data_IF_508082606683
#
_entry.id   IF_508082606683
#
_cell.length_a   1.000
_cell.length_b   1.000
_cell.length_c   1.000
_cell.angle_alpha   90.00
_cell.angle_beta   90.00
_cell.angle_gamma   90.00
#
_symmetry.space_group_name_H-M   'P 1'
#
loop_
_entity.id
_entity.type
_entity.pdbx_description
1 polymer ?
#
# COMPACT_ATOMS: atom_id res chain seq x y z
N UNK A 1 6.78 -26.03 -37.24
CA UNK A 1 6.96 -25.79 -36.98
C UNK A 1 6.98 -25.90 -36.35
N UNK A 2 6.55 -25.58 -36.54
CA UNK A 2 6.91 -24.62 -35.32
C UNK A 2 6.66 -24.34 -35.17
N UNK A 3 7.05 -24.29 -35.26
CA UNK A 3 6.89 -23.87 -34.56
C UNK A 3 6.57 -23.17 -33.66
N UNK A 4 6.50 -23.17 -34.01
CA UNK A 4 6.44 -22.58 -33.26
C UNK A 4 6.22 -22.10 -32.84
N UNK A 5 6.29 -21.85 -33.30
CA UNK A 5 5.73 -21.88 -32.36
C UNK A 5 5.76 -21.23 -31.71
N UNK A 6 5.63 -21.19 -31.95
CA UNK A 6 5.73 -20.63 -30.90
C UNK A 6 5.33 -19.96 -30.07
N UNK A 7 5.22 -19.98 -30.97
CA UNK A 7 5.25 -19.20 -29.65
C UNK A 7 5.17 -18.32 -29.36
N UNK A 8 5.01 -18.65 -29.27
CA UNK A 8 4.73 -17.72 -28.21
C UNK A 8 4.82 -17.32 -27.77
N UNK A 9 4.75 -16.84 -27.81
CA UNK A 9 4.48 -16.13 -27.35
C UNK A 9 4.02 -16.04 -26.83
N UNK A 10 4.55 -15.22 -27.06
CA UNK A 10 4.73 -14.91 -26.22
C UNK A 10 4.45 -14.00 -25.18
N UNK A 11 4.28 -14.16 -25.85
CA UNK A 11 4.14 -14.02 -25.01
C UNK A 11 3.93 -13.04 -24.23
N UNK A 12 3.89 -12.80 -24.78
CA UNK A 12 3.92 -12.10 -23.75
C UNK A 12 4.17 -12.15 -23.60
N UNK A 13 4.22 -11.41 -23.67
CA UNK A 13 3.92 -11.58 -23.38
C UNK A 13 3.88 -10.37 -22.84
N UNK A 14 3.91 -10.16 -22.85
CA UNK A 14 3.79 -9.93 -22.14
C UNK A 14 4.05 -9.25 -21.80
N UNK A 15 4.27 -9.28 -21.92
CA UNK A 15 4.02 -8.06 -21.58
C UNK A 15 4.03 -7.59 -21.22
N UNK A 16 4.26 -7.87 -21.53
CA UNK A 16 4.80 -7.12 -20.99
C UNK A 16 4.23 -6.47 -20.26
N UNK A 17 4.62 -6.06 -20.60
CA UNK A 17 4.40 -5.66 -19.85
C UNK A 17 4.70 -5.70 -19.36
N UNK A 18 5.19 -5.14 -19.87
CA UNK A 18 4.79 -4.80 -18.63
C UNK A 18 4.91 -3.90 -18.57
N UNK A 19 5.25 -3.40 -18.75
CA UNK A 19 5.19 -3.09 -18.24
C UNK A 19 4.98 -2.50 -17.15
N UNK A 20 5.36 -2.08 -17.54
CA UNK A 20 5.00 -1.87 -16.19
C UNK A 20 4.86 -1.64 -15.91
N UNK A 21 4.38 -1.36 -16.00
CA UNK A 21 4.53 -1.25 -15.14
C UNK A 21 3.93 -1.28 -14.91
N UNK A 22 3.79 -1.59 -14.58
CA UNK A 22 3.51 -1.83 -13.96
C UNK A 22 2.93 -1.78 -13.18
N UNK A 23 3.05 -1.57 -13.61
CA UNK A 23 2.49 -1.05 -12.52
C UNK A 23 2.02 -1.30 -12.34
N UNK A 24 1.64 -1.05 -11.93
CA UNK A 24 1.34 -0.85 -11.46
C UNK A 24 0.92 -1.55 -10.41
N UNK A 25 1.06 -2.50 -10.28
CA UNK A 25 0.16 -3.38 -9.79
C UNK A 25 0.01 -3.03 -8.67
N UNK A 26 0.70 -1.82 -8.14
CA UNK A 26 0.29 -1.22 -6.78
C UNK A 26 -0.99 -1.24 -6.72
N UNK A 27 -1.75 -0.92 -7.70
CA UNK A 27 -3.12 -0.61 -7.62
C UNK A 27 -3.84 -1.68 -7.70
N UNK A 28 -3.71 -3.02 -7.82
CA UNK A 28 -4.19 -3.95 -7.56
C UNK A 28 -4.17 -4.61 -6.02
N UNK A 29 -5.55 -5.48 -5.74
CA UNK A 29 -5.52 -5.66 -4.32
C UNK A 29 -4.64 -6.34 -3.73
N UNK A 30 -3.99 -6.29 -2.80
CA UNK A 30 -3.29 -7.21 -2.29
C UNK A 30 -3.52 -8.36 -1.02
N UNK A 31 -4.27 -9.37 -1.89
CA UNK A 31 -5.12 -10.34 -1.46
C UNK A 31 -4.22 -11.39 -0.31
N UNK A 32 -3.46 -10.87 -0.21
CA UNK A 32 -2.90 -12.14 0.89
C UNK A 32 -1.50 -11.30 1.94
N UNK A 33 -2.07 -10.01 2.12
CA UNK A 33 -1.18 -9.16 2.90
C UNK A 33 -2.25 -7.84 3.33
N UNK A 34 -3.46 -7.36 2.36
CA UNK A 34 -4.10 -6.45 2.87
C UNK A 34 -5.27 -6.67 1.74
N UNK A 35 -6.29 -6.67 2.54
CA UNK A 35 -7.76 -7.35 1.33
C UNK A 35 -8.42 -6.12 0.67
N UNK A 36 -8.94 -5.68 0.05
CA UNK A 36 -9.81 -4.55 -0.62
C UNK A 36 -10.52 -4.16 0.12
N UNK A 37 -10.79 -2.80 0.10
CA UNK A 37 -11.57 -1.66 1.13
C UNK A 37 -10.98 -1.95 2.53
N UNK A 38 -9.98 -2.43 3.13
CA UNK A 38 -9.12 -1.80 4.33
C UNK A 38 -7.88 -1.16 3.79
N UNK A 39 -7.21 -1.05 4.90
CA UNK A 39 -5.74 -0.30 5.06
C UNK A 39 -5.45 -1.38 6.25
N UNK A 40 -3.94 -1.86 5.67
CA UNK A 40 -3.30 -2.12 6.66
C UNK A 40 -2.14 -1.89 7.22
N UNK A 41 -1.47 -2.23 8.90
CA UNK A 41 -0.29 -2.06 9.28
C UNK A 41 0.70 -2.98 9.52
N UNK A 42 1.42 -3.46 9.74
CA UNK A 42 2.44 -4.24 10.17
C UNK A 42 3.55 -3.49 11.18
N UNK A 43 3.93 -4.05 12.23
CA UNK A 43 5.05 -3.66 13.16
C UNK A 43 6.54 -3.61 12.59
N UNK A 44 6.58 -4.62 11.07
CA UNK A 44 7.91 -4.64 10.52
C UNK A 44 7.75 -4.25 9.06
N UNK A 45 9.08 -4.07 8.60
CA UNK A 45 8.94 -3.35 7.49
C UNK A 45 8.69 -5.08 6.35
N UNK A 46 8.62 -3.89 4.77
CA UNK A 46 8.30 -4.82 3.79
C UNK A 46 7.10 -5.92 4.00
N UNK A 47 5.83 -5.31 4.69
CA UNK A 47 4.92 -5.79 5.36
C UNK A 47 4.76 -7.13 5.71
N UNK A 48 5.63 -7.05 6.94
CA UNK A 48 5.90 -8.07 7.67
C UNK A 48 5.86 -8.23 9.21
N UNK A 49 5.44 -8.76 9.95
CA UNK A 49 5.04 -8.92 11.07
C UNK A 49 4.21 -8.71 11.82
N UNK A 50 3.26 -8.07 12.90
CA UNK A 50 2.12 -8.49 13.02
C UNK A 50 1.41 -7.37 12.07
N UNK A 51 0.12 -7.87 11.45
CA UNK A 51 -0.78 -7.01 10.98
C UNK A 51 -2.02 -6.79 11.95
N UNK A 52 -2.38 -5.89 11.19
CA UNK A 52 -3.69 -4.76 11.85
C UNK A 52 -3.95 -4.63 10.47
N UNK A 53 -5.91 -4.95 10.02
CA UNK A 53 -6.56 -4.74 9.17
C UNK A 53 -7.39 -3.69 9.82
N UNK A 54 -7.79 -2.77 9.15
CA UNK A 54 -8.59 -1.06 9.80
C UNK A 54 -9.67 -0.61 8.32
N UNK A 55 -10.59 -0.49 8.97
CA UNK A 55 -11.72 -0.51 8.38
C UNK A 55 -11.63 1.54 8.58
N UNK A 56 -10.88 2.32 7.45
CA UNK A 56 -10.98 3.54 7.87
C UNK A 56 -11.55 4.58 6.91
N UNK A 57 -12.43 5.28 7.80
CA UNK A 57 -13.34 6.59 6.71
C UNK A 57 -12.41 8.15 6.82
N UNK A 58 -12.52 8.89 6.22
CA UNK A 58 -11.74 10.19 6.85
C UNK A 58 -11.64 10.89 8.29
N UNK A 59 -10.62 10.68 8.24
CA UNK A 59 -10.29 11.28 9.58
C UNK A 59 -8.98 11.59 10.16
N UNK A 60 -8.88 11.56 11.40
CA UNK A 60 -7.30 11.59 11.77
C UNK A 60 -7.15 10.95 13.28
N UNK A 61 -6.15 9.62 12.84
CA UNK A 61 -6.29 8.31 14.16
C UNK A 61 -4.49 8.02 14.43
N UNK A 62 -4.46 8.75 15.81
CA UNK A 62 -2.96 8.53 16.45
C UNK A 62 -3.40 6.95 16.61
N UNK A 63 -1.93 6.61 16.27
CA UNK A 63 -1.34 4.95 16.22
C UNK A 63 -1.09 4.50 17.88
N UNK A 64 -1.68 3.47 18.19
CA UNK A 64 -1.12 2.75 19.68
C UNK A 64 0.29 2.08 19.68
N UNK A 65 0.30 2.23 18.24
CA UNK A 65 1.58 1.16 18.08
C UNK A 65 2.17 1.71 16.68
N UNK A 66 3.93 1.98 16.69
CA UNK A 66 4.49 2.25 15.65
C UNK A 66 4.41 0.90 15.01
N UNK A 67 3.93 2.01 13.35
CA UNK A 67 3.76 0.30 12.32
C UNK A 67 5.15 0.91 11.40
N UNK A 68 5.60 -0.04 10.42
CA UNK A 68 6.98 0.05 9.85
C UNK A 68 6.59 0.01 8.39
N UNK A 69 5.41 -0.66 8.20
CA UNK A 69 5.25 -0.77 6.46
C UNK A 69 3.69 -0.21 6.69
N UNK A 70 2.56 -0.24 5.85
CA UNK A 70 1.37 0.50 5.88
C UNK A 70 0.82 -0.01 4.34
N UNK A 71 -0.38 -0.39 4.20
CA UNK A 71 -1.08 -0.43 2.75
C UNK A 71 -2.11 -0.09 2.79
N UNK A 72 -2.36 0.58 1.21
CA UNK A 72 -4.08 1.61 1.74
C UNK A 72 -4.91 0.83 0.40
N UNK A 73 -5.58 -0.05 0.62
CA UNK A 73 -6.95 -0.96 -0.29
C UNK A 73 -7.72 -0.48 -0.29
N UNK A 74 -8.06 0.76 0.51
CA UNK A 74 -9.38 2.17 0.53
C UNK A 74 -9.58 2.57 -0.64
N UNK A 75 -10.52 3.18 -0.92
CA UNK A 75 -10.80 4.83 -1.70
C UNK A 75 -10.42 5.76 -1.40
N UNK A 76 -9.88 6.33 -0.42
CA UNK A 76 -9.33 7.38 0.03
C UNK A 76 -7.62 7.55 0.20
N UNK A 77 -7.27 8.69 0.42
CA UNK A 77 -6.01 8.94 0.17
C UNK A 77 -5.69 9.44 1.67
N UNK A 78 -4.13 8.20 2.08
CA UNK A 78 -4.12 8.11 3.25
C UNK A 78 -2.45 8.67 3.62
N UNK A 79 -2.30 9.66 4.83
CA UNK A 79 -1.45 10.09 4.97
C UNK A 79 -0.40 9.45 6.24
N UNK A 80 0.58 9.04 6.09
CA UNK A 80 1.45 8.38 7.48
C UNK A 80 2.45 9.55 7.75
N UNK A 81 2.27 9.59 9.06
CA UNK A 81 3.02 10.47 10.12
C UNK A 81 3.74 9.63 10.93
N UNK A 82 4.86 10.20 11.37
CA UNK A 82 5.70 10.36 12.61
C UNK A 82 5.03 11.60 13.78
N UNK A 83 4.20 11.34 14.52
CA UNK A 83 3.49 12.45 15.15
C UNK A 83 4.19 12.89 16.00
N UNK A 84 4.39 14.10 16.60
CA UNK A 84 4.72 14.63 18.05
C UNK A 84 3.01 14.58 18.97
N UNK A 85 1.82 15.17 17.75
CA UNK A 85 0.82 15.12 18.85
C UNK A 85 0.19 15.35 17.79
N UNK A 86 -1.00 14.57 17.94
CA UNK A 86 -2.54 13.90 17.21
C UNK A 86 -2.12 13.29 16.01
N UNK A 87 -2.40 13.50 14.82
CA UNK A 87 -2.28 12.09 13.70
C UNK A 87 -1.75 12.64 12.86
N UNK A 88 -1.57 14.26 12.51
CA UNK A 88 -0.71 14.92 11.19
C UNK A 88 0.02 16.00 11.68
N UNK A 89 0.58 16.28 13.13
CA UNK A 89 1.30 17.34 12.98
C UNK A 89 2.79 16.41 13.77
N UNK A 90 4.19 16.96 12.72
CA UNK A 90 4.98 16.38 13.19
C UNK A 90 5.69 16.08 11.80
N UNK A 91 6.08 15.01 11.24
CA UNK A 91 6.88 14.89 10.02
C UNK A 91 5.78 13.93 9.05
N UNK A 92 5.13 14.13 8.29
CA UNK A 92 5.07 13.68 7.00
C UNK A 92 5.70 12.54 6.37
N UNK A 93 5.48 11.23 6.22
CA UNK A 93 6.40 10.13 5.74
C UNK A 93 6.32 10.05 4.42
N UNK A 94 4.97 9.54 4.03
CA UNK A 94 4.55 9.08 2.96
C UNK A 94 2.74 9.61 2.68
N UNK A 95 2.54 9.52 1.09
CA UNK A 95 0.80 9.65 1.36
C UNK A 95 0.68 8.94 0.34
N UNK A 96 0.07 7.77 0.62
CA UNK A 96 -0.40 6.84 0.17
C UNK A 96 -2.02 6.76 -1.17
N UNK A 97 -1.85 7.10 -2.29
CA UNK A 97 -3.41 6.90 -2.94
C UNK A 97 -3.77 5.94 -3.14
N UNK A 98 -5.27 5.34 -3.20
CA UNK A 98 -5.64 4.08 -3.17
C UNK A 98 -5.06 3.19 -4.01
N UNK A 99 -5.19 1.97 -3.40
CA UNK A 99 -4.05 0.73 -3.89
C UNK A 99 -2.80 0.63 -4.44
N UNK A 100 -2.05 1.51 -3.17
CA UNK A 100 -0.63 1.50 -2.92
C UNK A 100 -0.31 1.02 -1.61
N UNK A 101 0.87 0.82 -1.12
CA UNK A 101 1.59 0.69 0.04
C UNK A 101 2.91 1.15 0.20
N UNK A 102 3.51 1.51 1.45
CA UNK A 102 4.55 2.09 1.55
C UNK A 102 5.60 0.79 2.52
N UNK A 103 6.45 -0.07 2.10
CA UNK A 103 7.28 -1.17 2.90
C UNK A 103 8.36 -0.37 3.61
N UNK A 104 8.64 0.52 3.82
CA UNK A 104 9.39 1.16 4.64
C UNK A 104 9.23 3.14 4.50
N UNK A 105 8.66 3.29 5.23
CA UNK A 105 8.21 4.73 5.41
C UNK A 105 9.00 5.49 6.82
N UNK A 106 9.27 4.54 7.66
CA UNK A 106 9.76 5.22 8.87
C UNK A 106 8.51 4.23 9.94
N UNK A 107 8.89 4.97 11.01
CA UNK A 107 7.98 5.27 12.21
C UNK A 107 6.52 5.92 11.92
N UNK A 108 5.60 5.17 11.91
CA UNK A 108 4.16 5.44 11.39
C UNK A 108 3.31 5.55 12.98
N UNK A 109 3.13 6.55 13.20
CA UNK A 109 2.50 6.84 14.40
C UNK A 109 1.11 7.66 14.70
N UNK A 110 1.26 8.17 13.28
CA UNK A 110 -0.54 8.53 12.92
C UNK A 110 -0.96 8.57 11.32
N UNK A 111 -2.00 8.37 11.49
CA UNK A 111 -2.66 8.38 9.99
C UNK A 111 -3.55 9.39 9.74
N UNK A 112 -3.52 9.99 8.97
CA UNK A 112 -4.70 11.33 8.66
C UNK A 112 -5.69 10.72 6.87
N UNK A 113 -6.50 10.47 7.56
CA UNK A 113 -7.33 9.83 5.73
C UNK A 113 -8.10 10.50 5.23
N UNK A 114 -8.10 11.07 4.04
CA UNK A 114 -8.38 12.30 3.29
C UNK A 114 -9.57 11.75 2.11
N UNK A 115 -11.00 12.45 1.77
CA UNK A 115 -11.53 11.94 0.42
C UNK A 115 -11.14 12.56 -0.43
N UNK A 116 -10.80 11.89 -1.60
CA UNK A 116 -10.17 12.10 -2.79
C UNK A 116 -10.92 12.94 -3.82
#
# INVERSE_FOLDING_TARGET
MGMLRKSLTLTAMAGALLSGALVTPAAAADPNTCPQGYACGWTGKNRTGERRVNSLTPGCYPLERVNRSVSNQTSYRVELWNVTTGCNTGTKLATLKPGTYADNPGKVTGIAVYRI
#
